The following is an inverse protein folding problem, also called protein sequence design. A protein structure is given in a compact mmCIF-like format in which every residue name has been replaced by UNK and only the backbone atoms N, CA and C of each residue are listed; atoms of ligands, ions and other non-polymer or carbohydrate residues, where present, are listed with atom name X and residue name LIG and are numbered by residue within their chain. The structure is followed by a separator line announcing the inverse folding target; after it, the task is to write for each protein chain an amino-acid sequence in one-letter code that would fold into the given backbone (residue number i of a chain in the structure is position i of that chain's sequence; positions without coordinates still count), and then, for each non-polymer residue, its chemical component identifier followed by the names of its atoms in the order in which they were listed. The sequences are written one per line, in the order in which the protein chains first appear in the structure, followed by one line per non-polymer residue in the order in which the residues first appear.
data_IF_570485737432
#
_entry.id   IF_570485737432
#
_cell.length_a   1.000
_cell.length_b   1.000
_cell.length_c   1.000
_cell.angle_alpha   90.00
_cell.angle_beta   90.00
_cell.angle_gamma   90.00
#
_symmetry.space_group_name_H-M   'P 1'
#
loop_
_entity.id
_entity.type
_entity.pdbx_description
1 polymer ?
#
# COMPACT_ATOMS: atom_id res chain seq x y z
N UNK A 1 28.19 5.33 -15.77
CA UNK A 1 28.61 3.74 -16.05
C UNK A 1 26.68 3.31 -15.89
N UNK A 2 26.09 3.26 -16.94
CA UNK A 2 24.79 2.95 -16.98
C UNK A 2 24.45 1.64 -16.09
N UNK A 3 23.49 1.61 -15.03
CA UNK A 3 23.40 0.83 -14.73
C UNK A 3 21.99 0.56 -14.83
N UNK A 4 22.28 -0.98 -15.92
CA UNK A 4 20.86 -1.49 -16.82
C UNK A 4 20.21 -2.36 -15.54
N UNK A 5 19.41 -2.04 -14.78
CA UNK A 5 18.24 -2.68 -14.78
C UNK A 5 18.76 -4.40 -14.46
N UNK A 6 19.03 -4.43 -13.55
CA UNK A 6 18.82 -6.36 -12.81
C UNK A 6 17.41 -6.30 -12.35
N UNK A 7 16.41 -6.49 -13.22
CA UNK A 7 15.24 -6.85 -12.92
C UNK A 7 15.64 -8.31 -12.56
N UNK A 8 15.32 -8.73 -11.61
CA UNK A 8 15.44 -9.94 -10.84
C UNK A 8 14.39 -10.48 -11.39
N UNK A 9 14.36 -11.58 -12.03
CA UNK A 9 13.00 -12.11 -12.54
C UNK A 9 11.96 -12.67 -11.72
N UNK A 10 10.87 -12.27 -11.40
CA UNK A 10 9.96 -12.15 -11.08
C UNK A 10 9.87 -13.62 -10.30
N UNK A 11 9.72 -14.01 -8.95
CA UNK A 11 9.86 -15.37 -8.25
C UNK A 11 8.29 -16.21 -9.24
N UNK A 12 9.04 -16.81 -9.47
CA UNK A 12 8.14 -18.02 -10.59
C UNK A 12 6.90 -18.68 -10.03
N UNK A 13 6.09 -17.72 -10.22
CA UNK A 13 4.98 -18.62 -10.04
C UNK A 13 5.03 -20.01 -9.86
N UNK A 14 5.14 -20.67 -9.52
CA UNK A 14 4.97 -22.09 -10.13
C UNK A 14 3.74 -22.10 -10.99
N UNK A 15 3.84 -22.92 -12.00
CA UNK A 15 3.02 -22.63 -13.39
C UNK A 15 2.09 -23.06 -13.36
N UNK A 16 1.45 -23.88 -12.61
CA UNK A 16 0.44 -24.27 -12.60
C UNK A 16 -0.85 -24.35 -11.27
N UNK A 17 -0.10 -23.13 -10.45
CA UNK A 17 -1.07 -22.01 -8.64
C UNK A 17 -2.38 -21.57 -9.62
N UNK A 18 -2.80 -22.01 -9.85
CA UNK A 18 -3.73 -20.59 -10.03
C UNK A 18 -4.63 -20.19 -8.56
N UNK A 19 -4.48 -18.73 -8.27
CA UNK A 19 -5.14 -18.36 -7.27
C UNK A 19 -6.11 -17.79 -7.31
N UNK A 20 -6.90 -18.42 -6.77
CA UNK A 20 -8.51 -18.51 -6.02
C UNK A 20 -9.03 -17.09 -5.44
N UNK A 21 -8.45 -16.30 -4.57
CA UNK A 21 -8.95 -15.48 -4.21
C UNK A 21 -7.72 -15.09 -3.09
N UNK A 22 -7.97 -14.18 -2.19
CA UNK A 22 -7.10 -13.80 -0.76
C UNK A 22 -8.41 -13.63 0.11
N UNK A 23 -7.95 -14.05 1.35
CA UNK A 23 -9.40 -13.81 2.53
C UNK A 23 -8.47 -13.81 4.22
N UNK A 24 -9.10 -13.66 5.06
CA UNK A 24 -8.79 -13.13 6.10
C UNK A 24 -9.14 -13.73 7.43
N UNK A 25 -9.18 -13.68 8.46
CA UNK A 25 -10.01 -14.69 9.63
C UNK A 25 -11.47 -14.12 9.22
N UNK A 26 -11.50 -13.02 9.60
CA UNK A 26 -12.74 -12.26 9.23
C UNK A 26 -13.90 -13.14 8.10
N UNK A 27 -13.28 -13.29 6.49
CA UNK A 27 -13.87 -13.90 5.79
C UNK A 27 -14.00 -15.92 5.94
N UNK A 28 -12.93 -16.03 7.01
CA UNK A 28 -12.75 -17.40 6.97
C UNK A 28 -13.83 -17.85 8.19
N UNK A 29 -13.94 -17.37 9.07
CA UNK A 29 -14.96 -17.70 10.64
C UNK A 29 -16.25 -17.14 9.46
N UNK A 30 -16.71 -16.72 8.69
CA UNK A 30 -17.88 -16.46 7.59
C UNK A 30 -18.03 -17.85 7.35
N UNK A 31 -17.06 -18.23 6.06
CA UNK A 31 -17.23 -19.14 5.63
C UNK A 31 -17.48 -20.53 6.24
N UNK A 32 -16.26 -20.67 7.62
CA UNK A 32 -17.08 -21.78 8.67
C UNK A 32 -18.35 -22.12 9.20
N UNK A 33 -19.56 -20.58 9.03
CA UNK A 33 -20.34 -20.74 10.21
C UNK A 33 -21.44 -21.62 8.97
N UNK A 34 -20.99 -21.68 7.17
CA UNK A 34 -21.59 -22.50 6.44
C UNK A 34 -21.69 -24.01 6.56
N UNK A 35 -20.67 -24.39 7.38
CA UNK A 35 -19.91 -25.80 7.74
C UNK A 35 -21.28 -26.21 8.46
N UNK A 36 -21.92 -25.38 9.42
CA UNK A 36 -22.47 -26.04 10.84
C UNK A 36 -23.89 -26.83 10.54
N UNK A 37 -24.56 -26.54 9.24
CA UNK A 37 -25.74 -27.13 8.50
C UNK A 37 -25.79 -28.13 7.90
N UNK A 38 -24.93 -29.63 8.41
CA UNK A 38 -25.03 -30.65 7.15
C UNK A 38 -24.09 -30.73 5.59
N UNK A 39 -23.00 -30.91 5.94
CA UNK A 39 -22.09 -30.69 5.10
C UNK A 39 -21.55 -32.32 4.12
N UNK A 40 -22.51 -32.94 4.49
CA UNK A 40 -22.53 -34.73 3.90
C UNK A 40 -23.00 -34.49 2.23
N UNK A 41 -23.48 -33.66 2.02
CA UNK A 41 -23.89 -33.72 0.27
C UNK A 41 -23.23 -32.24 -0.01
N UNK A 42 -21.97 -32.40 -1.65
CA UNK A 42 -21.70 -30.66 -1.81
C UNK A 42 -23.25 -30.54 -2.35
N UNK A 43 -23.12 -28.83 -2.19
CA UNK A 43 -24.36 -27.86 -2.54
C UNK A 43 -23.87 -26.18 -2.50
N UNK A 44 -24.36 -26.14 -3.15
CA UNK A 44 -24.15 -24.52 -3.46
C UNK A 44 -25.41 -23.23 -2.60
N UNK A 45 -24.57 -22.38 -2.00
CA UNK A 45 -24.63 -21.74 -0.85
C UNK A 45 -24.89 -20.29 -1.62
N UNK A 46 -26.11 -19.65 -2.43
CA UNK A 46 -26.44 -18.58 -2.73
C UNK A 46 -25.96 -17.11 -2.22
N UNK A 47 -25.42 -16.00 -2.33
CA UNK A 47 -25.00 -14.91 -1.20
C UNK A 47 -24.85 -14.15 -2.11
N UNK A 48 -23.78 -13.15 -0.99
CA UNK A 48 -22.59 -12.37 -1.66
C UNK A 48 -21.73 -12.20 -0.59
N UNK A 49 -21.05 -13.01 -1.14
CA UNK A 49 -19.67 -13.85 -0.37
C UNK A 49 -18.64 -12.80 -0.29
N UNK A 50 -17.68 -12.17 0.90
CA UNK A 50 -16.69 -10.94 0.62
C UNK A 50 -15.60 -11.82 -0.07
N UNK A 51 -14.47 -11.53 -1.29
CA UNK A 51 -13.28 -12.31 -1.22
C UNK A 51 -12.23 -10.81 -1.22
N UNK A 52 -11.14 -11.61 -1.60
CA UNK A 52 -9.96 -10.64 -1.81
C UNK A 52 -9.62 -9.01 -1.09
N UNK A 53 -10.38 -9.15 0.05
CA UNK A 53 -10.29 -8.37 1.60
C UNK A 53 -11.39 -7.35 1.40
N UNK A 54 -12.60 -7.65 1.04
CA UNK A 54 -13.03 -7.07 0.83
C UNK A 54 -13.85 -5.91 -0.61
N UNK A 55 -12.34 -6.16 -1.21
CA UNK A 55 -12.44 -5.45 -2.23
C UNK A 55 -13.63 -6.22 -3.71
N UNK A 56 -13.90 -7.51 -3.70
CA UNK A 56 -14.40 -7.84 -4.72
C UNK A 56 -16.02 -9.37 -3.79
N UNK A 57 -16.80 -9.19 -4.28
CA UNK A 57 -17.35 -10.71 -3.51
C UNK A 57 -17.92 -11.29 -5.04
N UNK A 58 -18.83 -12.79 -4.38
CA UNK A 58 -18.82 -13.89 -5.08
C UNK A 58 -20.57 -14.29 -4.87
N UNK A 59 -21.30 -14.54 -5.84
CA UNK A 59 -22.76 -14.65 -6.29
C UNK A 59 -22.93 -15.74 -5.11
N UNK A 60 -22.02 -17.08 -5.20
CA UNK A 60 -22.09 -17.77 -4.74
C UNK A 60 -20.71 -18.95 -4.29
N UNK A 61 -20.82 -19.86 -3.30
CA UNK A 61 -19.98 -20.61 -2.83
C UNK A 61 -19.73 -22.18 -3.18
N UNK A 62 -19.53 -22.93 -3.24
CA UNK A 62 -20.01 -24.37 -3.21
C UNK A 62 -19.26 -24.97 -1.75
N UNK A 63 -19.69 -25.34 -1.05
CA UNK A 63 -20.10 -26.39 0.37
C UNK A 63 -19.70 -27.79 -0.30
N UNK A 64 -18.38 -28.38 -0.26
CA UNK A 64 -17.64 -29.76 -0.20
C UNK A 64 -17.67 -30.29 1.35
N UNK A 65 -17.83 -31.48 1.04
CA UNK A 65 -17.38 -32.35 2.05
C UNK A 65 -15.86 -32.04 3.30
N UNK A 66 -15.27 -32.18 2.32
CA UNK A 66 -13.90 -31.37 2.73
C UNK A 66 -13.64 -29.63 2.97
N UNK A 67 -14.36 -29.12 2.49
CA UNK A 67 -13.89 -27.50 2.49
C UNK A 67 -15.24 -26.79 1.28
N UNK A 68 -14.42 -25.71 1.05
CA UNK A 68 -15.15 -24.42 0.35
C UNK A 68 -14.53 -24.33 -1.30
N UNK A 69 -14.94 -24.44 -2.22
CA UNK A 69 -14.81 -23.71 -3.73
C UNK A 69 -15.63 -22.40 -3.73
N UNK A 70 -14.77 -21.81 -5.06
CA UNK A 70 -15.11 -20.41 -5.31
C UNK A 70 -15.83 -20.93 -6.89
N UNK A 71 -15.24 -21.89 -7.48
CA UNK A 71 -15.80 -22.26 -9.43
C UNK A 71 -14.91 -23.30 -9.27
N UNK A 72 -16.26 -24.13 -9.60
CA UNK A 72 -15.61 -25.84 -9.45
C UNK A 72 -15.38 -26.79 -8.64
N UNK A 73 -15.48 -28.40 -8.97
CA UNK A 73 -15.65 -29.21 -8.01
C UNK A 73 -14.42 -29.76 -7.09
N UNK A 74 -13.25 -28.71 -6.71
CA UNK A 74 -12.15 -28.90 -6.31
C UNK A 74 -11.87 -27.22 -5.32
N UNK A 75 -11.61 -27.92 -3.74
CA UNK A 75 -11.89 -26.80 -2.78
C UNK A 75 -10.83 -25.81 -2.80
N UNK A 76 -10.63 -25.04 -2.60
CA UNK A 76 -10.21 -23.69 -2.69
C UNK A 76 -9.53 -23.36 -1.02
N UNK A 77 -9.71 -24.33 -0.27
CA UNK A 77 -9.58 -24.21 0.81
C UNK A 77 -10.15 -25.32 1.75
N UNK A 78 -9.63 -26.34 2.81
CA UNK A 78 -10.35 -26.75 3.45
C UNK A 78 -10.91 -26.86 5.35
N UNK A 79 -11.77 -27.03 5.62
CA UNK A 79 -12.44 -26.99 6.83
C UNK A 79 -10.96 -26.47 7.88
N UNK A 80 -10.07 -27.45 7.89
CA UNK A 80 -8.99 -27.45 8.75
C UNK A 80 -8.15 -26.28 8.76
N UNK A 81 -7.71 -25.46 7.40
CA UNK A 81 -7.15 -24.17 6.61
C UNK A 81 -8.19 -23.58 7.58
N UNK A 82 -9.66 -23.19 6.87
CA UNK A 82 -10.41 -22.33 7.60
C UNK A 82 -10.04 -21.51 8.67
N UNK A 83 -9.96 -22.52 9.98
CA UNK A 83 -9.86 -22.84 11.37
C UNK A 83 -8.52 -22.46 11.31
N UNK A 84 -7.91 -22.71 10.88
CA UNK A 84 -6.34 -22.32 11.25
C UNK A 84 -6.08 -20.94 10.62
N UNK A 85 -6.68 -20.53 9.47
CA UNK A 85 -6.75 -19.03 9.01
C UNK A 85 -7.54 -18.05 9.73
N UNK A 86 -8.86 -18.41 10.52
CA UNK A 86 -9.24 -17.68 11.36
C UNK A 86 -8.83 -17.56 12.61
N UNK A 87 -7.90 -18.38 13.49
CA UNK A 87 -6.82 -18.44 14.69
C UNK A 87 -5.79 -17.35 14.26
N UNK A 88 -5.33 -17.69 13.42
CA UNK A 88 -4.03 -16.95 13.00
C UNK A 88 -3.97 -15.39 12.92
N UNK A 89 -5.07 -15.28 12.03
CA UNK A 89 -5.30 -13.98 11.28
C UNK A 89 -4.27 -13.51 10.48
N UNK A 90 -4.33 -12.04 9.58
CA UNK A 90 -3.63 -12.03 8.68
C UNK A 90 -4.42 -12.05 7.45
N UNK A 91 -3.34 -12.03 5.64
CA UNK A 91 -4.73 -12.07 4.83
C UNK A 91 -3.40 -13.40 4.16
N UNK A 92 -4.37 -14.63 3.36
CA UNK A 92 -4.28 -15.37 3.46
C UNK A 92 -4.48 -15.94 1.34
N UNK A 93 -3.52 -15.83 0.67
CA UNK A 93 -4.12 -16.42 -0.17
C UNK A 93 -4.55 -18.11 -0.92
N UNK A 94 -5.79 -17.87 -1.59
CA UNK A 94 -5.90 -19.30 -1.67
C UNK A 94 -5.72 -20.24 -2.97
N UNK A 95 -5.23 -21.44 -3.06
CA UNK A 95 -4.76 -21.86 -4.44
C UNK A 95 -5.71 -22.80 -4.56
N UNK A 96 -6.17 -23.44 -6.05
CA UNK A 96 -6.99 -24.46 -6.13
C UNK A 96 -5.77 -25.81 -5.84
N UNK A 97 -6.15 -26.62 -4.65
CA UNK A 97 -5.23 -27.99 -4.83
C UNK A 97 -4.01 -27.28 -4.16
N UNK A 98 -4.01 -26.69 -3.14
CA UNK A 98 -2.57 -26.33 -2.70
C UNK A 98 -3.21 -25.26 -1.58
N UNK A 99 -1.72 -25.57 -0.88
CA UNK A 99 -2.09 -25.28 0.63
C UNK A 99 -2.31 -23.28 1.05
N UNK A 100 -3.11 -22.71 1.63
CA UNK A 100 -2.82 -21.31 1.87
C UNK A 100 -1.66 -21.28 2.05
N UNK A 101 -1.80 -19.29 1.29
CA UNK A 101 0.04 -19.00 2.20
C UNK A 101 -0.57 -17.78 2.62
N UNK A 102 0.06 -17.31 3.93
CA UNK A 102 0.05 -16.14 4.14
C UNK A 102 0.66 -15.36 3.67
N UNK A 103 0.46 -13.77 3.42
CA UNK A 103 1.16 -12.84 2.51
C UNK A 103 1.52 -12.37 3.61
N UNK A 104 3.30 -11.96 3.75
CA UNK A 104 4.49 -11.89 4.85
C UNK A 104 5.34 -12.37 4.12
N UNK A 105 6.25 -11.87 4.76
CA UNK A 105 7.83 -12.01 4.59
C UNK A 105 8.88 -11.47 5.53
N UNK A 106 10.11 -11.64 5.41
CA UNK A 106 11.32 -11.29 5.91
C UNK A 106 12.06 -10.14 4.49
N UNK A 107 12.22 -9.11 5.05
CA UNK A 107 13.32 -8.38 4.32
C UNK A 107 14.26 -8.19 4.86
N UNK A 108 15.64 -9.12 3.34
CA UNK A 108 17.09 -8.54 3.80
C UNK A 108 18.02 -7.71 3.54
N UNK A 109 17.14 -6.28 2.86
CA UNK A 109 17.26 -5.56 2.54
C UNK A 109 17.58 -4.68 4.08
N UNK A 110 16.04 -4.58 4.69
CA UNK A 110 15.62 -3.49 5.65
C UNK A 110 15.47 -4.25 6.99
N UNK A 111 15.96 -5.77 6.86
CA UNK A 111 16.42 -6.55 8.13
C UNK A 111 14.78 -6.50 8.64
N UNK A 112 13.77 -6.33 8.12
CA UNK A 112 12.62 -6.82 8.88
C UNK A 112 11.47 -7.86 8.33
N UNK A 113 10.43 -8.05 9.43
CA UNK A 113 9.32 -8.50 8.63
C UNK A 113 8.37 -7.96 8.60
N UNK A 114 7.47 -8.07 7.35
CA UNK A 114 6.58 -8.03 6.91
C UNK A 114 5.45 -8.10 6.17
N UNK A 115 3.91 -8.34 7.04
CA UNK A 115 2.64 -9.31 6.86
C UNK A 115 1.64 -8.33 6.27
N UNK A 116 0.72 -8.71 5.27
CA UNK A 116 -0.45 -7.68 4.84
C UNK A 116 -1.77 -8.23 6.18
N UNK A 117 -1.95 -6.88 6.54
CA UNK A 117 -2.99 -7.01 7.94
C UNK A 117 -4.24 -6.17 7.23
N UNK A 118 -5.57 -6.74 7.32
CA UNK A 118 -6.48 -6.85 6.98
C UNK A 118 -7.20 -5.63 8.09
N UNK A 119 -7.98 -4.93 7.23
CA UNK A 119 -8.76 -3.80 8.29
C UNK A 119 -10.02 -3.58 8.26
N UNK A 120 -10.82 -3.71 9.02
CA UNK A 120 -12.14 -4.16 9.85
C UNK A 120 -12.89 -3.10 9.23
N UNK A 121 -13.84 -4.14 8.38
CA UNK A 121 -14.90 -3.47 7.24
C UNK A 121 -14.69 -3.68 6.29
N UNK A 122 -13.79 -4.24 5.70
CA UNK A 122 -13.71 -4.66 4.59
C UNK A 122 -12.63 -3.06 3.83
N UNK A 123 -11.94 -2.35 4.79
CA UNK A 123 -11.18 -1.23 3.55
C UNK A 123 -10.15 -2.35 3.10
N UNK A 124 -9.26 -1.22 2.44
CA UNK A 124 -7.70 -1.36 2.01
C UNK A 124 -6.75 -2.03 3.25
N UNK A 125 -6.37 -3.42 3.08
CA UNK A 125 -5.23 -3.43 4.33
C UNK A 125 -4.51 -2.95 4.07
N UNK A 126 -3.39 -2.96 5.38
CA UNK A 126 -2.10 -2.65 5.88
C UNK A 126 -1.37 -3.21 5.85
N UNK A 127 -0.13 -2.50 6.09
CA UNK A 127 0.76 -3.69 6.56
C UNK A 127 1.29 -3.68 7.51
N UNK A 128 1.51 -4.71 8.44
CA UNK A 128 2.68 -4.38 9.71
C UNK A 128 4.23 -4.88 9.54
N UNK A 129 4.48 -4.03 9.89
CA UNK A 129 6.08 -3.50 9.42
C UNK A 129 6.76 -3.86 10.68
N UNK A 130 7.90 -4.73 10.83
CA UNK A 130 8.41 -5.07 11.70
C UNK A 130 7.80 -4.86 13.49
N UNK A 131 6.38 -5.06 13.40
CA UNK A 131 5.43 -4.40 14.75
C UNK A 131 4.38 -3.78 14.84
N UNK A 132 4.98 -2.30 13.72
CA UNK A 132 4.40 -1.22 13.57
C UNK A 132 3.03 -1.71 12.22
N UNK A 133 2.06 -0.63 12.65
CA UNK A 133 0.90 -0.84 11.46
C UNK A 133 1.50 0.21 10.65
N UNK A 134 2.00 0.05 8.88
CA UNK A 134 2.62 1.35 8.03
C UNK A 134 1.09 2.51 8.38
N UNK A 135 -0.08 2.02 8.21
CA UNK A 135 -1.18 2.97 8.42
C UNK A 135 -1.71 3.40 9.24
N UNK A 136 -1.89 4.44 9.93
CA UNK A 136 -2.65 4.96 11.02
C UNK A 136 -4.26 4.10 11.09
N UNK A 137 -4.51 3.29 11.93
CA UNK A 137 -5.95 2.28 12.41
C UNK A 137 -5.92 2.74 13.64
N UNK A 138 -6.90 3.83 13.76
CA UNK A 138 -7.30 4.23 14.99
C UNK A 138 -9.02 5.08 14.73
N UNK A 139 -10.26 4.81 15.58
CA UNK A 139 -11.48 5.32 15.35
C UNK A 139 -11.88 4.70 14.00
N UNK A 140 -12.18 6.16 12.85
CA UNK A 140 -12.83 6.19 11.63
C UNK A 140 -11.48 5.93 10.84
N UNK A 141 -10.40 6.15 11.03
CA UNK A 141 -9.20 6.10 10.27
C UNK A 141 -8.65 4.59 9.96
N UNK A 142 -8.85 4.11 8.85
CA UNK A 142 -8.06 3.63 7.67
C UNK A 142 -7.16 3.63 6.79
N UNK A 143 -6.58 2.72 6.36
CA UNK A 143 -5.53 3.43 4.87
C UNK A 143 -6.48 3.82 3.18
N UNK A 144 -7.58 3.97 3.12
CA UNK A 144 -8.66 4.85 2.32
C UNK A 144 -8.80 6.05 2.87
N UNK A 145 -9.34 6.37 4.06
CA UNK A 145 -9.70 7.62 5.09
C UNK A 145 -7.98 8.30 4.66
N UNK A 146 -7.30 7.59 5.22
CA UNK A 146 -5.94 8.35 5.48
C UNK A 146 -5.11 8.92 4.02
N UNK A 147 -5.07 7.77 3.10
CA UNK A 147 -5.40 8.34 1.52
C UNK A 147 -6.02 9.37 0.71
N UNK A 148 -6.85 9.44 1.31
CA UNK A 148 -8.06 10.56 1.19
C UNK A 148 -7.66 11.87 1.30
N UNK A 149 -7.60 12.21 2.77
CA UNK A 149 -7.00 12.79 3.56
C UNK A 149 -5.56 13.51 2.91
N UNK A 150 -4.77 12.64 2.48
CA UNK A 150 -3.43 13.27 1.91
C UNK A 150 -3.75 13.63 0.56
N UNK A 151 -4.73 13.29 -0.37
CA UNK A 151 -4.35 14.21 -1.40
C UNK A 151 -5.97 14.95 -1.58
N UNK A 152 -6.55 15.25 -0.88
CA UNK A 152 -7.18 16.20 -0.35
C UNK A 152 -6.55 17.16 0.22
N UNK A 153 -5.55 17.29 1.16
CA UNK A 153 -5.14 18.43 1.24
C UNK A 153 -3.99 18.89 0.38
N UNK A 154 -3.56 18.24 -0.78
CA UNK A 154 -3.20 18.49 -2.26
C UNK A 154 -3.81 19.30 -2.92
N UNK A 155 -5.16 18.80 -2.90
CA UNK A 155 -7.02 19.66 -3.37
C UNK A 155 -6.46 19.62 -4.74
N UNK A 156 -7.02 20.76 -5.28
CA UNK A 156 -6.81 20.91 -6.89
C UNK A 156 -5.45 21.16 -7.56
N UNK A 157 -4.63 21.08 -6.36
CA UNK A 157 -3.05 21.29 -7.05
C UNK A 157 -2.50 19.99 -7.84
N UNK A 158 -2.98 18.83 -6.87
CA UNK A 158 -3.19 17.03 -7.54
C UNK A 158 -3.29 17.26 -9.18
N UNK A 159 -2.17 17.71 -9.82
CA UNK A 159 -2.72 17.37 -11.58
C UNK A 159 -1.33 17.38 -11.58
N UNK A 160 -1.19 17.24 -13.21
CA UNK A 160 -0.04 17.10 -14.20
C UNK A 160 0.85 15.65 -13.73
N UNK A 161 2.33 15.70 -13.88
CA UNK A 161 3.11 14.67 -13.04
C UNK A 161 3.01 14.52 -11.80
N UNK A 162 3.06 13.60 -11.18
CA UNK A 162 2.96 13.02 -9.84
C UNK A 162 4.02 12.36 -9.53
N UNK A 163 5.14 12.62 -8.89
CA UNK A 163 5.95 11.52 -8.10
C UNK A 163 5.78 11.29 -6.43
N UNK A 164 5.25 10.30 -6.21
CA UNK A 164 5.04 9.48 -5.04
C UNK A 164 6.21 8.71 -4.75
N UNK A 165 7.27 9.07 -3.12
CA UNK A 165 8.18 8.92 -2.73
C UNK A 165 7.77 8.31 -1.70
N UNK A 166 7.70 6.52 -1.56
CA UNK A 166 7.91 5.76 -0.48
C UNK A 166 6.47 4.98 -0.94
N UNK A 167 6.67 4.57 -1.69
CA UNK A 167 5.43 3.54 -2.59
C UNK A 167 4.09 2.46 -1.30
N UNK A 168 5.10 2.29 -0.41
CA UNK A 168 4.32 1.23 0.35
C UNK A 168 3.23 0.33 -0.20
N UNK A 169 2.00 0.01 -0.02
CA UNK A 169 0.98 -0.67 -0.76
C UNK A 169 0.39 0.21 -1.74
N UNK A 170 0.78 1.73 -2.16
CA UNK A 170 0.38 2.04 -3.19
C UNK A 170 -0.90 2.52 -3.40
N UNK A 171 -1.24 3.17 -2.51
CA UNK A 171 -2.77 3.14 -2.45
C UNK A 171 -2.45 5.33 -2.56
N UNK A 172 -1.42 5.66 -2.39
CA UNK A 172 -1.64 7.43 -2.45
C UNK A 172 -1.01 7.31 -4.21
N UNK A 173 -0.35 6.50 -4.71
CA UNK A 173 -0.18 6.75 -6.08
C UNK A 173 -1.10 6.30 -7.11
N UNK A 174 -2.19 5.11 -6.91
CA UNK A 174 -2.86 4.49 -7.17
C UNK A 174 -4.19 5.97 -7.81
N UNK A 175 -4.73 5.96 -6.09
CA UNK A 175 -5.36 7.53 -5.65
C UNK A 175 -5.31 9.06 -6.00
N UNK A 176 -3.60 8.90 -6.70
CA UNK A 176 -3.49 10.29 -7.48
C UNK A 176 -3.95 10.05 -8.99
N UNK A 177 -3.58 8.90 -9.50
CA UNK A 177 -3.32 8.09 -11.29
C UNK A 177 -5.25 8.03 -11.62
N UNK A 178 -6.24 8.10 -10.89
CA UNK A 178 -7.41 8.01 -10.52
C UNK A 178 -7.76 9.68 -11.26
N UNK A 179 -7.15 10.60 -10.61
CA UNK A 179 -7.75 12.03 -10.68
C UNK A 179 -7.40 12.44 -12.37
N UNK A 180 -8.32 12.55 -12.81
CA UNK A 180 -8.69 13.22 -14.21
C UNK A 180 -7.61 14.35 -14.92
N UNK A 181 -7.16 15.16 -13.70
CA UNK A 181 -5.59 15.99 -14.06
C UNK A 181 -4.73 15.72 -14.16
N UNK A 182 -4.33 14.27 -13.28
CA UNK A 182 -3.33 13.84 -13.51
C UNK A 182 -3.02 13.30 -14.65
N UNK A 183 -1.59 13.10 -15.07
CA UNK A 183 -1.29 12.64 -16.26
C UNK A 183 -0.58 11.09 -16.54
N UNK A 184 0.39 11.44 -15.49
CA UNK A 184 1.37 9.98 -15.03
C UNK A 184 1.56 10.28 -13.30
N UNK A 185 1.72 9.26 -13.07
CA UNK A 185 3.14 8.73 -11.60
C UNK A 185 4.03 8.39 -11.55
N UNK A 186 4.83 8.64 -11.22
CA UNK A 186 6.02 8.14 -10.89
C UNK A 186 5.94 7.63 -9.52
N UNK A 187 6.40 6.41 -8.74
CA UNK A 187 6.16 5.84 -7.72
C UNK A 187 7.57 4.88 -7.59
N UNK A 188 8.32 5.50 -6.04
CA UNK A 188 9.18 4.54 -5.43
C UNK A 188 9.16 4.06 -4.51
N UNK A 189 10.08 2.59 -4.70
CA UNK A 189 9.84 1.60 -3.29
C UNK A 189 11.07 1.20 -3.72
N UNK A 190 11.51 1.20 -2.16
CA UNK A 190 12.64 0.69 -1.75
C UNK A 190 12.95 -0.77 -1.63
N UNK A 191 11.89 -1.13 -1.03
CA UNK A 191 11.79 -2.78 -1.13
C UNK A 191 11.57 -3.53 -1.55
N UNK A 192 12.24 -4.67 -1.97
CA UNK A 192 11.89 -5.55 -2.72
C UNK A 192 10.80 -6.88 -2.33
N UNK A 193 10.61 -6.73 -0.81
CA UNK A 193 9.82 -7.47 0.11
C UNK A 193 8.18 -6.72 -0.32
N UNK A 194 8.06 -5.40 0.09
CA UNK A 194 6.96 -4.71 -0.72
C UNK A 194 6.55 -4.87 -1.98
N UNK A 195 7.33 -4.24 -2.37
CA UNK A 195 7.00 -4.72 -3.58
C UNK A 195 6.71 -6.24 -4.06
N UNK A 196 6.78 -7.52 -3.64
CA UNK A 196 6.43 -8.70 -3.26
C UNK A 196 5.25 -8.92 -2.87
N UNK A 197 4.68 -7.91 -1.75
CA UNK A 197 2.96 -7.68 -1.17
C UNK A 197 2.61 -7.34 -2.16
N UNK A 198 2.93 -5.90 -2.54
CA UNK A 198 2.11 -5.46 -3.64
C UNK A 198 1.17 -6.29 -4.47
N UNK A 199 2.25 -6.90 -4.78
CA UNK A 199 1.29 -7.93 -5.94
C UNK A 199 0.19 -8.88 -5.28
N UNK A 200 0.54 -9.13 -4.31
CA UNK A 200 -0.10 -10.19 -3.78
C UNK A 200 -1.49 -9.58 -2.96
N UNK A 201 -1.83 -8.39 -3.13
CA UNK A 201 -2.35 -7.39 -2.84
C UNK A 201 -3.74 -7.50 -3.47
N UNK A 202 -4.57 -7.36 -3.49
CA UNK A 202 -5.65 -7.07 -4.43
C UNK A 202 -5.70 -5.75 -4.52
N UNK A 203 -5.93 -5.10 -3.25
CA UNK A 203 -5.83 -3.40 -3.69
C UNK A 203 -5.06 -2.81 -4.12
N UNK A 204 -3.77 -3.45 -4.36
CA UNK A 204 -2.81 -2.90 -4.83
C UNK A 204 -2.56 -2.73 -7.15
N UNK A 205 -3.39 -3.59 -6.99
CA UNK A 205 -3.27 -4.32 -8.42
C UNK A 205 -3.55 -3.27 -10.03
N UNK A 206 -4.10 -1.80 -9.14
CA UNK A 206 -3.91 -0.56 -9.98
C UNK A 206 -2.48 -0.14 -10.14
N UNK A 207 -1.54 -0.70 -9.13
CA UNK A 207 0.11 -0.39 -9.73
C UNK A 207 0.55 -0.71 -10.78
N UNK A 208 0.13 -1.83 -11.02
CA UNK A 208 0.47 -2.85 -12.28
C UNK A 208 -0.23 -2.61 -13.69
N UNK A 209 -1.16 -2.20 -13.31
CA UNK A 209 -2.65 -2.32 -14.41
C UNK A 209 -2.91 -0.62 -15.25
N UNK A 210 -2.69 0.33 -13.85
CA UNK A 210 -2.95 1.49 -14.79
C UNK A 210 -1.38 2.05 -15.80
N UNK A 211 -1.57 2.24 -16.68
CA UNK A 211 -0.67 2.91 -17.84
C UNK A 211 -0.38 4.33 -17.09
N UNK A 212 -0.83 5.24 -16.18
CA UNK A 212 -0.45 6.25 -15.94
C UNK A 212 0.69 5.84 -14.67
N UNK A 213 0.97 4.69 -13.82
CA UNK A 213 2.05 4.71 -13.23
C UNK A 213 3.14 3.75 -13.47
N UNK A 214 4.22 4.42 -13.15
CA UNK A 214 5.50 3.91 -13.62
C UNK A 214 6.21 3.65 -12.28
N UNK A 215 6.20 2.08 -11.53
CA UNK A 215 6.99 1.95 -10.61
C UNK A 215 8.32 1.89 -10.72
N UNK A 216 9.34 2.31 -9.77
CA UNK A 216 10.20 2.39 -9.68
C UNK A 216 11.14 1.30 -8.11
N UNK A 217 11.71 0.30 -8.30
CA UNK A 217 12.18 -0.50 -7.45
C UNK A 217 13.37 0.19 -6.63
N UNK A 218 14.17 1.34 -5.94
CA UNK A 218 15.25 1.88 -6.10
C UNK A 218 15.29 2.49 -4.90
N UNK A 219 16.22 2.67 -3.95
CA UNK A 219 16.56 3.79 -3.22
C UNK A 219 15.99 5.23 -3.62
N UNK A 220 15.50 6.20 -3.01
CA UNK A 220 14.99 7.12 -3.73
C UNK A 220 15.93 8.63 -3.46
N UNK A 221 16.80 8.13 -2.99
CA UNK A 221 18.33 9.26 -2.29
C UNK A 221 18.91 8.84 -3.60
N UNK A 222 19.03 7.64 -3.89
CA UNK A 222 20.24 7.28 -4.94
C UNK A 222 19.09 7.66 -6.76
N UNK A 223 17.53 8.00 -6.67
CA UNK A 223 17.11 7.61 -7.94
C UNK A 223 16.67 9.26 -8.28
N UNK A 224 16.68 10.12 -7.15
CA UNK A 224 16.36 11.43 -7.64
C UNK A 224 16.81 11.88 -8.26
N UNK A 225 18.47 11.95 -8.19
CA UNK A 225 18.73 12.83 -9.24
C UNK A 225 18.97 12.09 -10.41
N UNK A 226 18.75 11.54 -11.17
CA UNK A 226 18.07 10.91 -12.59
C UNK A 226 17.12 11.57 -12.84
N UNK A 227 16.07 12.21 -12.25
CA UNK A 227 14.56 12.96 -12.56
C UNK A 227 15.54 14.46 -12.93
N UNK A 228 14.58 14.95 -13.97
CA UNK A 228 15.16 16.12 -14.92
C UNK A 228 14.49 17.25 -13.68
N UNK A 229 15.13 18.47 -13.30
CA UNK A 229 14.96 19.96 -12.73
C UNK A 229 13.63 20.02 -12.98
N UNK A 230 12.71 20.19 -12.47
CA UNK A 230 11.33 21.12 -12.75
C UNK A 230 10.16 20.06 -13.45
N UNK A 231 10.47 18.92 -13.03
CA UNK A 231 9.83 17.54 -14.23
C UNK A 231 8.42 17.18 -13.61
N UNK A 232 8.06 17.62 -11.93
CA UNK A 232 6.90 17.28 -11.19
C UNK A 232 6.40 18.27 -11.06
N UNK A 233 4.86 18.47 -11.31
CA UNK A 233 3.88 19.24 -10.81
C UNK A 233 3.46 19.35 -9.14
N UNK A 234 3.53 17.73 -8.71
CA UNK A 234 3.45 17.64 -7.38
C UNK A 234 4.32 16.43 -6.98
N UNK A 235 4.66 16.87 -5.73
CA UNK A 235 5.57 15.51 -5.13
C UNK A 235 4.46 14.97 -3.50
N UNK A 236 4.23 13.89 -3.70
CA UNK A 236 3.93 13.48 -2.75
C UNK A 236 4.88 12.48 -1.80
N UNK A 237 5.51 12.86 -0.37
CA UNK A 237 6.28 12.16 0.43
C UNK A 237 6.04 11.69 1.43
N UNK A 238 5.85 10.23 1.63
CA UNK A 238 5.36 10.05 2.53
C UNK A 238 5.69 8.88 3.64
N UNK A 239 7.45 9.48 4.09
CA UNK A 239 8.11 8.55 4.78
C UNK A 239 7.77 7.45 5.59
N UNK A 240 8.36 6.09 6.21
CA UNK A 240 8.51 5.65 7.18
C UNK A 240 8.88 6.68 8.29
N UNK A 241 8.73 6.15 9.43
CA UNK A 241 9.39 7.32 11.10
C UNK A 241 10.36 8.06 10.50
N UNK A 242 10.53 8.77 10.90
CA UNK A 242 12.11 9.99 10.91
C UNK A 242 13.34 8.54 11.69
N UNK A 243 12.63 7.92 12.56
CA UNK A 243 13.73 7.21 13.33
C UNK A 243 14.09 5.96 12.78
N UNK A 244 13.19 5.75 11.56
CA UNK A 244 13.56 4.73 10.79
C UNK A 244 13.89 4.84 9.07
N UNK A 245 14.10 6.53 8.58
CA UNK A 245 14.72 6.91 7.88
C UNK A 245 14.90 8.02 8.04
N UNK A 246 15.81 8.36 8.47
CA UNK A 246 16.23 9.75 8.50
C UNK A 246 16.60 10.51 7.19
N UNK A 247 17.23 9.66 6.62
CA UNK A 247 17.76 10.44 5.42
C UNK A 247 17.13 11.18 4.79
N UNK A 248 15.53 10.83 4.61
CA UNK A 248 14.34 10.95 3.68
C UNK A 248 13.70 12.47 4.45
N UNK A 249 14.61 12.96 5.57
CA UNK A 249 14.06 13.23 6.61
C UNK A 249 15.45 15.38 6.74
N UNK A 250 16.42 14.24 5.45
CA UNK A 250 17.86 15.26 5.35
C UNK A 250 17.44 16.29 4.43
N UNK A 251 17.87 17.91 4.89
CA UNK A 251 18.04 19.14 3.68
C UNK A 251 18.37 18.97 2.62
N UNK A 252 19.72 17.62 2.56
CA UNK A 252 19.43 17.45 1.08
C UNK A 252 19.11 16.59 0.32
N UNK A 253 17.91 15.89 0.70
CA UNK A 253 16.86 14.69 0.30
C UNK A 253 15.56 16.45 0.28
N UNK A 254 15.55 16.96 1.00
CA UNK A 254 14.46 17.73 0.78
C UNK A 254 15.12 18.87 -0.83
N UNK A 255 15.91 19.47 -0.74
CA UNK A 255 16.69 19.63 -1.73
C UNK A 255 16.39 19.30 -3.20
N UNK A 256 16.93 18.09 -3.25
CA UNK A 256 16.94 16.91 -4.33
C UNK A 256 14.85 16.97 -4.64
N UNK A 257 14.02 16.90 -3.76
CA UNK A 257 12.53 16.74 -3.81
C UNK A 257 12.32 18.62 -4.02
N UNK A 258 12.86 19.52 -3.75
CA UNK A 258 12.64 20.90 -4.42
C UNK A 258 13.43 21.05 -6.27
N UNK A 259 14.50 20.61 -6.70
CA UNK A 259 14.91 20.12 -7.76
C UNK A 259 13.95 19.69 -8.68
N UNK A 260 13.45 18.71 -8.27
CA UNK A 260 12.88 18.33 -9.38
C UNK A 260 11.25 18.60 -9.43
N UNK A 261 11.06 19.54 -8.57
CA UNK A 261 9.26 20.14 -8.52
C UNK A 261 9.14 21.42 -9.22
N UNK A 262 8.69 21.77 -10.26
CA UNK A 262 8.26 22.31 -11.16
C UNK A 262 8.33 23.78 -10.08
N UNK A 263 8.64 25.50 -10.66
CA UNK A 263 8.03 26.44 -9.34
C UNK A 263 7.02 26.54 -9.14
N UNK A 264 6.06 26.53 -9.90
CA UNK A 264 4.52 26.24 -9.58
C UNK A 264 4.09 24.97 -8.81
N UNK A 265 4.66 23.83 -8.34
CA UNK A 265 4.82 22.94 -8.21
C UNK A 265 3.87 23.12 -6.23
N UNK A 266 3.50 21.73 -6.06
CA UNK A 266 3.72 21.66 -4.26
C UNK A 266 3.86 20.07 -4.02
N UNK A 267 4.33 20.28 -2.78
CA UNK A 267 5.18 18.87 -2.03
C UNK A 267 3.93 19.14 -0.99
N UNK A 268 3.59 17.50 -0.83
CA UNK A 268 2.67 16.76 0.67
C UNK A 268 4.00 16.39 1.08
N UNK A 269 4.10 16.33 2.32
CA UNK A 269 5.05 15.46 3.39
C UNK A 269 4.23 14.84 4.63
N UNK A 270 4.54 13.79 4.94
CA UNK A 270 3.55 13.24 6.05
C UNK A 270 4.86 13.33 7.00
N UNK A 271 4.21 13.34 7.96
CA UNK A 271 4.84 13.89 9.30
C UNK A 271 4.61 13.00 10.62
N UNK A 272 3.83 12.98 10.64
CA UNK A 272 2.75 11.92 12.17
C UNK A 272 1.78 13.08 12.21
N UNK A 273 1.63 12.74 13.49
CA UNK A 273 0.24 13.66 14.34
C UNK A 273 0.41 14.76 15.24
N UNK A 274 0.43 16.01 13.98
CA UNK A 274 0.76 17.48 14.90
C UNK A 274 0.24 17.64 16.45
N UNK A 275 -0.27 17.00 16.53
CA UNK A 275 -0.91 17.31 17.96
C UNK A 275 -0.12 16.33 19.86
N UNK A 276 0.43 15.15 18.62
CA UNK A 276 1.70 14.71 19.99
C UNK A 276 2.79 15.29 20.27
N UNK A 277 3.33 15.43 21.36
CA UNK A 277 4.48 16.50 21.84
C UNK A 277 5.62 15.94 21.00
N UNK A 278 6.00 14.37 20.33
CA UNK A 278 6.97 14.07 20.04
C UNK A 278 7.06 14.93 18.76
N UNK A 279 6.22 14.88 17.83
CA UNK A 279 5.65 15.21 16.24
C UNK A 279 5.46 16.93 15.75
N UNK A 280 5.18 17.55 17.63
CA UNK A 280 5.55 18.97 17.23
C UNK A 280 6.94 19.84 17.29
N UNK A 281 7.62 19.05 17.96
CA UNK A 281 9.51 19.38 17.23
C UNK A 281 10.06 18.93 16.47
N UNK A 282 9.11 17.63 16.11
CA UNK A 282 9.39 17.30 14.24
C UNK A 282 9.00 18.08 13.28
N UNK A 283 7.99 18.45 13.03
CA UNK A 283 7.41 19.51 12.53
C UNK A 283 7.93 20.60 12.17
N UNK A 284 8.33 21.12 13.50
CA UNK A 284 9.14 22.56 13.40
C UNK A 284 10.63 22.34 12.74
N UNK A 285 11.56 21.17 13.33
CA UNK A 285 12.54 20.65 12.24
C UNK A 285 12.56 20.24 10.85
N UNK A 286 11.00 19.95 10.68
CA UNK A 286 10.72 19.73 9.05
C UNK A 286 10.99 21.28 8.58
N UNK A 287 9.59 21.85 8.82
CA UNK A 287 9.36 23.44 8.49
C UNK A 287 10.72 23.87 8.20
N UNK A 288 11.65 23.84 9.22
CA UNK A 288 12.99 24.74 8.97
C UNK A 288 13.87 23.92 7.60
N UNK A 289 14.14 22.58 7.59
CA UNK A 289 14.69 21.98 6.61
C UNK A 289 14.36 22.69 5.44
N UNK A 290 13.23 22.01 5.38
CA UNK A 290 12.36 22.72 3.85
C UNK A 290 12.42 24.11 3.51
N UNK A 291 12.53 24.57 4.47
CA UNK A 291 12.90 26.52 4.00
C UNK A 291 14.19 26.87 3.24
N UNK A 292 15.48 26.14 4.37
CA UNK A 292 16.25 26.10 4.05
C UNK A 292 16.91 25.30 2.60
N UNK A 293 16.16 24.15 2.02
CA UNK A 293 15.96 23.64 0.99
C UNK A 293 15.34 24.85 -0.66
N UNK A 294 14.84 25.71 -0.10
CA UNK A 294 13.99 26.56 -0.95
C UNK A 294 12.94 26.75 -1.34
N UNK A 295 11.94 26.08 -0.31
CA UNK A 295 10.71 26.13 -0.29
C UNK A 295 10.28 27.24 0.37
N UNK A 296 9.29 27.93 -0.53
CA UNK A 296 8.79 29.89 0.30
C UNK A 296 7.89 29.48 1.30
N UNK A 297 6.47 28.91 1.08
CA UNK A 297 5.74 28.83 2.16
C UNK A 297 5.66 27.24 2.77
N UNK A 298 5.53 27.48 4.32
CA UNK A 298 4.79 25.64 4.26
C UNK A 298 3.32 25.87 5.11
N UNK A 299 2.82 25.05 5.16
CA UNK A 299 1.34 24.95 5.85
C UNK A 299 1.20 23.14 6.32
N UNK A 300 1.04 23.53 7.77
CA UNK A 300 0.55 22.10 8.36
C UNK A 300 -1.06 21.97 8.61
N UNK A 301 -1.36 20.62 7.88
CA UNK A 301 -2.04 20.23 7.18
C UNK A 301 -2.49 19.27 8.28
N UNK A 302 -3.28 19.15 9.43
CA UNK A 302 -3.63 18.35 10.40
C UNK A 302 -4.37 17.16 10.35
N UNK A 303 -4.85 16.86 9.95
CA UNK A 303 -6.00 15.76 9.57
C UNK A 303 -5.84 15.21 8.13
N UNK A 304 -4.51 15.68 7.71
CA UNK A 304 -3.44 14.81 6.96
C UNK A 304 -2.16 14.41 7.45
N UNK A 305 -2.22 14.90 8.88
CA UNK A 305 -0.82 14.33 9.69
C UNK A 305 0.28 14.87 8.71
N UNK A 306 0.01 15.86 8.07
CA UNK A 306 1.23 16.51 6.79
C UNK A 306 1.69 17.71 7.18
N UNK A 307 2.60 18.31 6.31
CA UNK A 307 2.91 19.82 5.55
C UNK A 307 2.57 20.03 4.18
N UNK A 308 2.39 20.83 3.66
CA UNK A 308 1.95 21.55 2.23
C UNK A 308 4.10 21.82 2.31
N UNK A 309 4.48 22.11 1.10
CA UNK A 309 5.28 23.22 0.62
C UNK A 309 5.28 23.68 -0.27
N UNK A 310 5.74 25.28 -1.06
CA UNK A 310 5.81 25.71 -2.27
C UNK A 310 6.85 26.10 -2.43
N UNK A 311 7.68 25.99 -3.83
CA UNK A 311 8.59 26.47 -4.22
C UNK A 311 8.89 28.20 -4.06
N UNK A 312 9.73 28.47 -3.16
CA UNK A 312 10.15 29.93 -3.12
C UNK A 312 9.99 30.41 -4.49
N UNK A 313 9.41 31.73 -4.99
CA UNK A 313 8.90 32.24 -5.77
C UNK A 313 10.65 33.51 -6.12
#
# INVERSE_FOLDING_TARGET
MIFLSLLSPAPRLYPDQTLACVIDAEIASSWLTLADGNCADPHTVDGDFSVDLGKRSVASLQILADGVALDGAEPCVTWDELQRIAQKGGAWQLFRGYEPKRIEGHSELTQRTASLYPTPGGAPPTVVLGGFNMHRIKGEMDPAVDTRAKLDAIGRSCRGRVLDVCTGLGYTAIAAAERAAVTSVDTIELDPLMAQIQRKNPWSAALFDDPKITRHLADAVELLPAFDAGSFDVVVHDPPAQAMAGELYSASFYAELRRVLRPNGILYHYIGDPSSKASGKLFRGVGQRLRDAGFGTTQTVARAYGELAWPKR
#
